data_IF_958106953477
#
_entry.id   IF_958106953477
#
_cell.length_a   1.000
_cell.length_b   1.000
_cell.length_c   1.000
_cell.angle_alpha   90.00
_cell.angle_beta   90.00
_cell.angle_gamma   90.00
#
_symmetry.space_group_name_H-M   'P 1'
#
loop_
_entity.id
_entity.type
_entity.pdbx_description
1 polymer ?
#
# COMPACT_ATOMS: atom_id res chain seq x y z
N UNK A 1 38.53 91.59 -38.02
CA UNK A 1 39.57 92.20 -36.53
C UNK A 1 38.79 91.26 -35.52
N UNK A 2 40.06 90.50 -35.19
CA UNK A 2 40.07 89.61 -34.12
C UNK A 2 38.93 88.93 -33.16
N UNK A 3 38.30 88.02 -33.12
CA UNK A 3 37.59 87.06 -32.21
C UNK A 3 38.47 86.24 -31.60
N UNK A 4 38.24 87.62 -29.93
CA UNK A 4 38.78 87.68 -29.08
C UNK A 4 39.08 85.98 -28.62
N UNK A 5 40.22 85.65 -27.32
CA UNK A 5 40.50 84.38 -26.66
C UNK A 5 39.95 83.73 -25.48
N UNK A 6 38.31 84.47 -25.87
CA UNK A 6 37.14 83.52 -24.95
C UNK A 6 36.81 82.26 -26.20
N UNK A 7 36.71 82.06 -27.69
CA UNK A 7 36.05 81.36 -28.11
C UNK A 7 36.54 80.24 -28.42
N UNK A 8 38.51 79.89 -28.69
CA UNK A 8 38.52 78.97 -28.82
C UNK A 8 39.30 77.63 -27.35
N UNK A 9 39.07 78.85 -25.89
CA UNK A 9 39.47 77.59 -25.17
C UNK A 9 37.78 76.89 -24.68
N UNK A 10 36.80 77.82 -25.24
CA UNK A 10 34.87 76.85 -25.08
C UNK A 10 34.95 76.31 -25.44
N UNK A 11 35.94 75.67 -27.24
CA UNK A 11 35.71 74.32 -28.09
C UNK A 11 36.46 73.31 -27.78
N UNK A 12 37.48 73.61 -27.45
CA UNK A 12 38.37 72.66 -26.88
C UNK A 12 37.82 71.95 -25.40
N UNK A 13 37.13 72.32 -24.28
CA UNK A 13 36.69 71.89 -23.45
C UNK A 13 35.47 71.18 -23.55
N UNK A 14 34.58 71.64 -24.89
CA UNK A 14 33.46 71.15 -25.15
C UNK A 14 33.49 69.40 -25.94
N UNK A 15 35.18 70.00 -26.74
CA UNK A 15 35.49 68.28 -27.57
C UNK A 15 35.73 67.52 -26.20
N UNK A 16 36.73 67.77 -24.79
CA UNK A 16 36.99 67.27 -24.58
C UNK A 16 35.80 66.42 -23.73
N UNK A 17 35.00 67.03 -23.65
CA UNK A 17 33.75 66.93 -22.28
C UNK A 17 32.88 65.97 -23.20
N UNK A 18 31.97 66.07 -23.98
CA UNK A 18 31.81 65.04 -25.03
C UNK A 18 32.37 64.11 -25.22
N UNK A 19 33.46 63.99 -25.18
CA UNK A 19 34.40 62.99 -25.71
C UNK A 19 34.54 61.68 -24.37
N UNK A 20 35.10 62.60 -23.03
CA UNK A 20 34.84 62.20 -22.20
C UNK A 20 33.48 61.22 -21.38
N UNK A 21 32.31 62.08 -21.98
CA UNK A 21 30.98 61.33 -21.50
C UNK A 21 30.73 60.46 -22.50
N UNK A 22 31.14 60.45 -23.75
CA UNK A 22 31.18 59.42 -24.63
C UNK A 22 31.56 57.66 -24.28
N UNK A 23 32.90 58.22 -23.69
CA UNK A 23 34.15 57.13 -23.00
C UNK A 23 33.18 56.86 -21.33
N UNK A 24 32.71 57.42 -20.07
CA UNK A 24 31.93 57.36 -19.63
C UNK A 24 30.15 55.95 -20.11
N UNK A 25 29.92 56.90 -21.01
CA UNK A 25 28.85 55.76 -21.13
C UNK A 25 29.15 54.08 -21.68
N UNK A 26 30.22 54.80 -22.81
CA UNK A 26 30.84 52.93 -23.04
C UNK A 26 31.11 52.34 -22.03
N UNK A 27 31.81 52.65 -21.02
CA UNK A 27 32.00 52.10 -20.12
C UNK A 27 31.04 51.78 -19.26
N UNK A 28 29.84 52.01 -19.03
CA UNK A 28 28.45 52.08 -18.14
C UNK A 28 28.11 50.96 -18.82
N UNK A 29 27.78 51.28 -20.31
CA UNK A 29 27.31 50.04 -21.14
C UNK A 29 28.32 48.70 -21.51
N UNK A 30 29.37 48.64 -21.48
CA UNK A 30 30.56 47.42 -21.20
C UNK A 30 30.24 46.83 -19.74
N UNK A 31 29.77 47.65 -18.94
CA UNK A 31 29.73 46.95 -17.59
C UNK A 31 28.21 46.39 -17.30
N UNK A 32 27.31 47.00 -18.20
CA UNK A 32 25.86 46.34 -17.69
C UNK A 32 25.94 44.86 -18.80
N UNK A 33 26.48 45.32 -19.96
CA UNK A 33 26.29 43.82 -20.57
C UNK A 33 27.08 42.58 -19.75
N UNK A 34 28.40 42.92 -18.94
CA UNK A 34 29.48 42.04 -18.32
C UNK A 34 28.08 41.36 -17.05
N UNK A 35 27.76 42.49 -16.44
CA UNK A 35 26.85 41.77 -15.03
C UNK A 35 25.29 41.12 -15.95
N UNK A 36 25.06 41.39 -17.33
CA UNK A 36 23.67 40.88 -17.95
C UNK A 36 24.43 39.47 -18.53
N UNK A 37 25.76 39.16 -18.63
CA UNK A 37 25.97 38.41 -18.96
C UNK A 37 26.71 37.31 -18.15
N UNK A 38 26.86 38.16 -16.77
CA UNK A 38 27.27 37.07 -15.56
C UNK A 38 26.22 36.02 -15.01
N UNK A 39 24.75 37.18 -15.16
CA UNK A 39 23.49 36.70 -14.57
C UNK A 39 23.02 35.54 -15.29
N UNK A 40 23.16 35.72 -16.66
CA UNK A 40 22.28 34.76 -17.78
C UNK A 40 23.51 33.60 -17.82
N UNK A 41 24.77 33.80 -17.29
CA UNK A 41 25.85 32.57 -17.18
C UNK A 41 25.29 31.49 -15.90
N UNK A 42 24.69 32.51 -15.02
CA UNK A 42 23.97 32.00 -13.67
C UNK A 42 22.67 31.51 -13.72
N UNK A 43 21.87 31.78 -14.40
CA UNK A 43 21.01 31.14 -14.59
C UNK A 43 20.84 30.05 -15.47
N UNK A 44 21.70 30.22 -16.38
CA UNK A 44 22.03 28.84 -17.28
C UNK A 44 22.47 27.58 -16.73
N UNK A 45 23.58 27.68 -15.70
CA UNK A 45 23.50 26.83 -14.77
C UNK A 45 22.49 26.30 -13.82
N UNK A 46 21.77 26.70 -13.14
CA UNK A 46 20.60 26.94 -12.61
C UNK A 46 19.81 25.67 -12.99
N UNK A 47 19.91 26.51 -14.32
CA UNK A 47 18.74 25.15 -15.67
C UNK A 47 19.17 24.06 -16.17
N UNK A 48 20.18 24.13 -16.30
CA UNK A 48 21.13 22.79 -16.42
C UNK A 48 21.10 22.21 -15.00
N UNK A 49 21.39 22.67 -14.15
CA UNK A 49 21.24 21.68 -12.68
C UNK A 49 19.95 21.03 -12.86
N UNK A 50 18.98 21.76 -12.56
CA UNK A 50 17.08 21.28 -12.76
C UNK A 50 16.96 20.46 -13.95
N UNK A 51 17.63 20.78 -14.97
CA UNK A 51 16.97 19.61 -15.81
C UNK A 51 18.19 18.39 -15.68
N UNK A 52 19.41 18.61 -15.55
CA UNK A 52 19.88 17.13 -14.62
C UNK A 52 19.59 16.38 -13.94
N UNK A 53 18.45 17.05 -12.49
CA UNK A 53 17.78 16.31 -11.74
C UNK A 53 16.57 16.13 -12.67
N UNK A 54 15.87 16.45 -13.00
CA UNK A 54 14.22 16.18 -13.70
C UNK A 54 14.52 15.25 -14.62
N UNK A 55 15.55 14.95 -15.24
CA UNK A 55 16.25 13.87 -15.89
C UNK A 55 16.63 12.32 -15.50
N UNK A 56 17.44 12.82 -14.13
CA UNK A 56 17.56 11.88 -13.34
C UNK A 56 16.61 11.13 -12.44
N UNK A 57 15.22 11.92 -12.27
CA UNK A 57 14.19 11.41 -12.01
C UNK A 57 13.16 11.05 -12.75
N UNK A 58 13.22 11.37 -14.20
CA UNK A 58 12.62 10.53 -14.93
C UNK A 58 13.00 8.80 -15.48
N UNK A 59 14.53 9.35 -15.35
CA UNK A 59 14.96 7.78 -15.28
C UNK A 59 14.57 6.81 -14.56
N UNK A 60 14.63 7.32 -13.41
CA UNK A 60 14.41 6.36 -12.55
C UNK A 60 12.74 5.78 -12.14
N UNK A 61 12.17 7.06 -12.40
CA UNK A 61 10.86 6.84 -12.71
C UNK A 61 10.38 5.51 -13.95
N UNK A 62 11.17 5.73 -14.67
CA UNK A 62 11.12 5.04 -15.93
C UNK A 62 11.95 3.54 -15.28
N UNK A 63 13.11 3.43 -15.10
CA UNK A 63 13.76 2.38 -14.96
C UNK A 63 12.51 1.70 -13.38
N UNK A 64 11.87 2.28 -12.50
CA UNK A 64 11.07 1.43 -11.66
C UNK A 64 9.84 1.29 -12.80
N UNK A 65 8.83 1.59 -13.41
CA UNK A 65 7.67 1.34 -13.98
C UNK A 65 8.30 -0.34 -14.88
N UNK A 66 9.65 -0.31 -15.86
CA UNK A 66 10.38 -1.43 -16.25
C UNK A 66 10.54 -2.62 -15.64
N UNK A 67 11.16 -2.49 -13.95
CA UNK A 67 11.09 -3.31 -13.30
C UNK A 67 9.73 -3.47 -12.40
N UNK A 68 8.94 -2.91 -12.09
CA UNK A 68 7.44 -3.58 -11.95
C UNK A 68 7.05 -4.26 -12.98
N UNK A 69 6.99 -3.86 -14.05
CA UNK A 69 6.33 -4.98 -15.39
C UNK A 69 6.72 -6.07 -14.93
N UNK A 70 8.26 -6.46 -15.27
CA UNK A 70 8.86 -7.59 -14.59
C UNK A 70 8.55 -8.09 -13.53
N UNK A 71 8.61 -7.34 -12.37
CA UNK A 71 7.98 -7.74 -11.08
C UNK A 71 6.18 -8.35 -10.91
N UNK A 72 5.55 -7.82 -12.02
CA UNK A 72 3.81 -8.20 -11.92
C UNK A 72 3.81 -9.41 -12.74
N UNK A 73 4.67 -9.56 -14.41
CA UNK A 73 4.60 -11.09 -14.54
C UNK A 73 4.97 -12.28 -14.27
N UNK A 74 5.66 -11.91 -13.53
CA UNK A 74 6.05 -13.49 -12.83
C UNK A 74 4.79 -14.35 -11.80
N UNK A 75 4.17 -13.53 -11.08
CA UNK A 75 3.39 -14.17 -10.14
C UNK A 75 2.26 -14.39 -11.68
N UNK A 76 1.69 -13.03 -12.11
CA UNK A 76 0.61 -13.31 -13.10
C UNK A 76 0.87 -14.79 -13.77
N UNK A 77 2.22 -14.83 -14.51
CA UNK A 77 2.60 -16.45 -15.27
C UNK A 77 2.67 -17.41 -14.29
N UNK A 78 2.37 -17.37 -12.84
CA UNK A 78 2.30 -18.55 -12.15
C UNK A 78 0.87 -18.73 -11.71
N UNK A 79 0.23 -17.58 -11.34
CA UNK A 79 -1.47 -17.94 -11.38
C UNK A 79 -1.98 -18.48 -12.48
N UNK A 80 -1.61 -17.89 -13.38
CA UNK A 80 -2.29 -18.62 -14.88
C UNK A 80 -1.80 -19.89 -15.38
N UNK A 81 -0.87 -19.82 -15.09
CA UNK A 81 -0.34 -21.53 -15.06
C UNK A 81 -0.64 -22.74 -14.55
N UNK A 82 -0.59 -22.32 -12.80
CA UNK A 82 -1.64 -23.32 -12.20
C UNK A 82 -2.88 -23.63 -12.11
N UNK A 83 -3.73 -21.93 -12.58
CA UNK A 83 -5.07 -22.64 -13.15
C UNK A 83 -5.32 -23.37 -14.23
N UNK A 84 -4.30 -22.78 -15.29
CA UNK A 84 -4.58 -23.81 -16.77
C UNK A 84 -4.44 -25.30 -16.31
N UNK A 85 -3.76 -25.82 -15.54
CA UNK A 85 -3.29 -27.23 -15.26
C UNK A 85 -4.50 -27.62 -14.20
N UNK A 86 -5.00 -26.79 -13.61
CA UNK A 86 -6.00 -27.38 -12.67
C UNK A 86 -7.64 -27.54 -13.55
N UNK A 87 -7.64 -26.50 -14.81
CA UNK A 87 -8.87 -26.64 -15.45
C UNK A 87 -8.67 -27.91 -16.38
N UNK A 88 -7.35 -28.40 -16.53
CA UNK A 88 -7.50 -29.81 -17.42
C UNK A 88 -7.09 -30.58 -16.58
N UNK A 89 -8.04 -30.91 -15.26
CA UNK A 89 -8.03 -32.05 -14.47
C UNK A 89 -7.11 -32.08 -13.12
N UNK A 90 -7.28 -33.17 -12.01
CA UNK A 90 -7.03 -33.39 -10.91
C UNK A 90 -5.40 -33.12 -10.67
N UNK A 91 -4.44 -31.83 -10.43
CA UNK A 91 -2.91 -31.50 -9.92
C UNK A 91 -3.02 -32.24 -8.61
N UNK A 92 -1.58 -32.60 -8.82
CA UNK A 92 -0.92 -33.00 -7.29
C UNK A 92 -1.18 -31.48 -5.96
N UNK A 93 -0.67 -32.37 -5.05
CA UNK A 93 -0.82 -31.21 -3.87
C UNK A 93 0.09 -30.13 -4.36
N UNK A 94 -0.56 -28.87 -4.02
CA UNK A 94 -0.05 -27.53 -4.35
C UNK A 94 0.11 -26.83 -4.79
N UNK A 95 -0.74 -26.78 -6.01
CA UNK A 95 -1.29 -25.86 -7.22
C UNK A 95 -2.06 -24.82 -6.37
N UNK A 96 -3.47 -24.83 -5.62
CA UNK A 96 -4.10 -23.98 -4.92
C UNK A 96 -2.80 -23.00 -4.11
N UNK A 97 -2.28 -23.63 -3.56
CA UNK A 97 -1.03 -22.62 -2.28
C UNK A 97 -0.34 -22.40 -3.61
N UNK A 98 -0.14 -22.69 -4.58
CA UNK A 98 0.74 -21.88 -5.23
C UNK A 98 0.20 -20.78 -6.06
N UNK A 99 -1.09 -20.95 -6.45
CA UNK A 99 -1.65 -19.57 -6.80
C UNK A 99 -2.08 -18.47 -5.67
N UNK A 100 -1.85 -18.89 -4.55
CA UNK A 100 -2.56 -18.01 -3.45
C UNK A 100 -1.06 -17.72 -2.70
N UNK A 101 0.18 -17.90 -3.13
CA UNK A 101 1.27 -17.16 -3.19
C UNK A 101 1.23 -16.40 -3.91
N UNK A 102 1.07 -16.75 -5.01
CA UNK A 102 1.59 -16.01 -6.27
C UNK A 102 0.46 -14.36 -6.48
N UNK A 103 -0.82 -14.82 -5.93
CA UNK A 103 -1.83 -13.75 -5.65
C UNK A 103 -0.96 -12.49 -4.77
N UNK A 104 -0.98 -13.31 -3.60
CA UNK A 104 -0.09 -12.65 -2.34
C UNK A 104 0.68 -11.68 -2.59
N UNK A 105 1.39 -12.00 -3.69
CA UNK A 105 3.12 -11.49 -3.79
C UNK A 105 2.33 -10.04 -5.01
N UNK A 106 1.56 -10.71 -6.02
CA UNK A 106 0.50 -9.76 -6.89
C UNK A 106 -0.12 -8.64 -5.74
N UNK A 107 -0.46 -8.75 -5.06
CA UNK A 107 -1.60 -7.71 -4.39
C UNK A 107 -0.64 -7.21 -3.05
N UNK A 108 0.53 -7.62 -2.91
CA UNK A 108 1.60 -6.75 -2.10
C UNK A 108 2.24 -5.56 -3.33
N UNK A 109 2.17 -6.15 -4.56
CA UNK A 109 3.20 -5.83 -5.30
C UNK A 109 2.03 -4.14 -5.72
N UNK A 110 1.05 -4.59 -6.17
CA UNK A 110 -0.27 -3.32 -6.67
C UNK A 110 -0.23 -2.74 -5.33
N UNK A 111 -0.48 -3.12 -4.30
CA UNK A 111 -0.34 -2.11 -2.77
C UNK A 111 1.28 -1.07 -3.07
N UNK A 112 2.05 -1.80 -2.82
CA UNK A 112 3.21 -0.79 -2.95
C UNK A 112 3.48 0.15 -4.36
N UNK A 113 2.49 0.05 -5.10
CA UNK A 113 2.28 0.58 -6.30
C UNK A 113 1.67 1.78 -5.90
N UNK A 114 0.29 1.47 -5.66
CA UNK A 114 -0.83 2.53 -4.68
C UNK A 114 -0.29 3.38 -3.93
N UNK A 115 0.28 2.51 -2.50
CA UNK A 115 0.86 3.59 -1.88
C UNK A 115 2.20 4.29 -1.88
N UNK A 116 3.21 4.25 -3.42
CA UNK A 116 3.78 5.17 -3.77
C UNK A 116 3.26 6.08 -4.34
N UNK A 117 2.19 6.19 -5.65
CA UNK A 117 1.26 6.94 -6.39
C UNK A 117 0.65 8.10 -4.91
N UNK A 118 0.66 7.35 -4.02
CA UNK A 118 0.28 8.50 -2.63
C UNK A 118 0.54 9.00 -1.92
N UNK A 119 2.43 9.16 -2.17
CA UNK A 119 3.16 10.14 -1.40
C UNK A 119 3.02 11.70 -2.03
N UNK A 120 2.56 12.08 -1.17
CA UNK A 120 1.96 13.53 -1.17
C UNK A 120 0.52 13.63 -0.86
N UNK A 121 -0.12 12.97 -0.37
CA UNK A 121 -1.53 12.66 0.52
C UNK A 121 -1.73 11.76 1.51
N UNK A 122 -1.43 12.43 2.74
CA UNK A 122 -1.76 11.48 3.67
C UNK A 122 -1.65 9.97 4.45
N UNK A 123 -1.42 9.95 5.46
CA UNK A 123 -1.48 8.45 6.01
C UNK A 123 -2.10 7.55 5.59
N UNK A 124 -1.44 6.36 5.76
CA UNK A 124 -1.69 5.09 5.46
C UNK A 124 -2.62 5.08 6.93
N UNK A 125 -4.07 4.50 5.77
CA UNK A 125 -4.95 4.14 6.43
C UNK A 125 -5.44 2.63 6.82
N UNK A 126 -6.14 2.37 8.13
CA UNK A 126 -6.12 1.06 8.64
C UNK A 126 -7.54 0.45 8.41
N UNK A 127 -8.00 -0.52 8.10
CA UNK A 127 -9.48 -1.43 8.67
C UNK A 127 -8.93 -1.96 9.49
N UNK A 128 -9.49 -1.56 10.96
CA UNK A 128 -9.14 -2.37 11.92
C UNK A 128 -10.28 -3.31 12.27
N UNK A 129 -9.47 -4.43 12.93
CA UNK A 129 -10.28 -5.76 13.42
C UNK A 129 -9.89 -6.54 14.26
N UNK A 130 -10.66 -7.58 14.72
CA UNK A 130 -10.02 -8.81 15.22
C UNK A 130 -9.28 -9.73 14.40
N UNK A 131 -8.09 -9.92 14.75
CA UNK A 131 -7.38 -11.04 13.72
C UNK A 131 -7.08 -12.43 15.00
N UNK A 132 -7.40 -13.08 14.11
CA UNK A 132 -7.36 -14.54 14.34
C UNK A 132 -5.33 -15.18 13.95
N UNK A 133 -4.63 -14.35 15.28
CA UNK A 133 -3.36 -14.46 14.91
C UNK A 133 -3.01 -16.49 15.21
N UNK A 134 -3.52 -17.32 15.06
CA UNK A 134 -3.03 -18.48 15.37
C UNK A 134 -3.54 -18.68 13.84
N UNK A 135 -4.32 -18.62 12.71
CA UNK A 135 -4.46 -18.79 11.68
C UNK A 135 -3.51 -18.18 10.96
N UNK A 136 -3.40 -16.20 10.98
CA UNK A 136 -2.79 -15.86 10.73
C UNK A 136 -0.82 -16.31 10.21
N UNK A 137 -0.05 -17.16 11.70
CA UNK A 137 1.06 -17.49 11.85
C UNK A 137 1.00 -19.15 11.09
N UNK A 138 -0.17 -19.87 11.15
CA UNK A 138 -0.39 -21.54 10.62
C UNK A 138 0.12 -20.58 8.88
N UNK A 139 -0.72 -20.13 8.04
CA UNK A 139 -1.00 -19.36 6.92
C UNK A 139 0.38 -19.24 6.39
N UNK A 140 0.75 -18.53 7.32
CA UNK A 140 2.48 -18.10 7.13
C UNK A 140 3.39 -19.06 7.07
N UNK A 141 3.52 -19.91 8.11
CA UNK A 141 4.01 -21.15 8.04
C UNK A 141 3.66 -22.18 6.99
N UNK A 142 2.95 -22.01 6.11
CA UNK A 142 2.21 -23.27 5.18
C UNK A 142 2.87 -22.38 3.43
N UNK A 143 2.70 -20.99 4.11
CA UNK A 143 2.92 -20.21 2.51
C UNK A 143 4.59 -20.05 2.56
N UNK A 144 5.79 -20.43 3.61
CA UNK A 144 6.77 -20.17 3.25
C UNK A 144 7.46 -21.44 3.72
N UNK A 145 7.22 -22.32 4.27
CA UNK A 145 7.73 -23.81 4.22
C UNK A 145 8.32 -24.36 3.25
N UNK A 146 7.59 -24.32 1.55
CA UNK A 146 7.63 -24.96 0.66
C UNK A 146 8.90 -23.80 0.37
N UNK A 147 9.12 -22.69 0.33
CA UNK A 147 10.43 -21.72 -0.11
C UNK A 147 11.52 -21.91 0.80
N UNK A 148 11.14 -22.09 1.67
CA UNK A 148 12.04 -22.33 2.94
C UNK A 148 13.18 -23.81 2.57
N UNK A 149 12.37 -24.69 2.08
CA UNK A 149 12.21 -26.35 1.65
C UNK A 149 13.03 -26.50 0.29
N UNK A 150 12.59 -25.64 -0.68
CA UNK A 150 13.29 -25.33 -1.80
C UNK A 150 14.90 -25.19 -2.04
N UNK A 151 14.84 -24.19 -1.01
CA UNK A 151 16.40 -23.62 -0.78
C UNK A 151 17.14 -24.44 0.62
N UNK A 152 16.60 -25.17 1.19
CA UNK A 152 17.44 -25.95 2.24
C UNK A 152 17.80 -25.35 3.22
N UNK A 153 16.65 -24.33 3.60
CA UNK A 153 16.84 -23.65 4.73
C UNK A 153 15.69 -24.38 5.55
N UNK A 154 16.20 -24.02 6.73
CA UNK A 154 15.24 -24.61 8.29
C UNK A 154 14.32 -23.36 8.50
N UNK A 155 12.78 -23.63 8.71
CA UNK A 155 11.55 -22.44 8.68
C UNK A 155 11.27 -22.74 10.13
N UNK A 156 11.00 -22.04 11.19
CA UNK A 156 10.46 -22.23 12.62
C UNK A 156 9.44 -21.14 12.89
N UNK A 157 8.18 -20.92 12.63
CA UNK A 157 7.28 -19.92 12.72
C UNK A 157 6.05 -20.94 14.41
N UNK A 158 7.03 -19.43 15.29
CA UNK A 158 5.85 -20.06 16.60
C UNK A 158 4.78 -20.30 16.61
N UNK A 159 4.10 -20.55 17.22
CA UNK A 159 2.39 -20.29 17.73
C UNK A 159 2.20 -18.94 18.18
N UNK A 160 1.22 -18.73 18.06
CA UNK A 160 0.05 -18.09 18.57
C UNK A 160 0.12 -18.10 20.08
N UNK A 161 0.81 -16.54 20.62
CA UNK A 161 0.69 -16.83 22.32
C UNK A 161 -0.63 -16.87 22.90
N UNK A 162 -0.78 -17.73 23.64
CA UNK A 162 -2.12 -17.99 24.32
C UNK A 162 -2.97 -16.66 24.86
N UNK A 163 -3.90 -16.21 24.45
CA UNK A 163 -4.24 -15.24 24.99
C UNK A 163 -4.12 -13.66 24.51
N UNK A 164 -3.47 -13.54 23.24
CA UNK A 164 -3.51 -12.42 22.87
C UNK A 164 -4.17 -12.01 21.77
N UNK A 165 -5.47 -11.52 22.51
CA UNK A 165 -6.38 -10.88 21.53
C UNK A 165 -5.59 -9.62 20.87
N UNK A 166 -5.61 -9.59 19.25
CA UNK A 166 -5.16 -8.15 18.92
C UNK A 166 -5.95 -7.86 17.59
N UNK A 167 -6.33 -6.39 17.85
CA UNK A 167 -7.67 -5.57 16.85
C UNK A 167 -6.67 -4.56 15.82
N UNK A 168 -6.42 -5.14 15.07
CA UNK A 168 -5.60 -3.94 14.06
C UNK A 168 -5.95 -4.65 12.41
N UNK A 169 -5.21 -4.22 11.41
CA UNK A 169 -5.69 -4.45 10.19
C UNK A 169 -4.50 -6.04 9.92
N UNK A 170 -5.35 -6.82 9.74
CA UNK A 170 -5.14 -8.03 9.24
C UNK A 170 -4.30 -8.14 7.67
N UNK A 171 -4.44 -7.34 7.08
CA UNK A 171 -3.96 -7.46 5.36
C UNK A 171 -2.69 -6.85 5.59
N UNK A 172 -2.83 -5.85 6.54
CA UNK A 172 -1.17 -4.43 6.69
C UNK A 172 -0.48 -5.54 7.33
N UNK A 173 -0.60 -6.38 8.62
CA UNK A 173 -0.04 -7.22 9.29
C UNK A 173 0.34 -8.38 8.52
N UNK A 174 -0.31 -8.97 7.81
CA UNK A 174 0.26 -10.05 6.87
C UNK A 174 0.93 -9.44 5.69
N UNK A 175 0.66 -8.90 5.59
CA UNK A 175 1.93 -7.74 4.44
C UNK A 175 3.12 -7.64 4.71
N UNK A 176 3.58 -7.01 6.00
CA UNK A 176 4.60 -6.90 6.61
C UNK A 176 5.14 -7.81 6.93
N UNK A 177 4.17 -8.97 7.71
CA UNK A 177 5.34 -9.86 7.69
C UNK A 177 5.81 -11.08 6.75
N UNK A 178 4.78 -11.04 5.62
CA UNK A 178 5.11 -11.81 4.21
C UNK A 178 6.80 -10.96 3.73
N UNK A 179 6.73 -9.69 3.89
CA UNK A 179 7.43 -8.91 3.21
C UNK A 179 9.16 -8.95 4.04
N UNK A 180 8.83 -9.16 5.63
CA UNK A 180 10.18 -9.60 6.22
C UNK A 180 10.63 -11.25 6.15
N UNK A 181 9.20 -12.00 6.32
CA UNK A 181 9.50 -13.33 5.81
C UNK A 181 10.75 -13.89 4.68
N UNK A 182 10.09 -13.01 3.32
CA UNK A 182 10.32 -12.65 1.86
C UNK A 182 11.72 -12.32 1.67
N UNK A 183 12.23 -11.32 2.36
CA UNK A 183 13.84 -11.20 2.78
C UNK A 183 14.20 -11.86 3.51
N UNK A 184 14.04 -12.77 4.21
CA UNK A 184 14.79 -13.29 5.26
C UNK A 184 15.59 -14.66 4.51
N UNK A 185 14.08 -15.45 4.17
CA UNK A 185 14.43 -16.25 2.89
C UNK A 185 15.30 -16.04 2.08
N UNK A 186 15.21 -14.95 1.25
CA UNK A 186 15.75 -14.22 0.02
C UNK A 186 17.42 -14.38 0.24
N UNK A 187 17.84 -13.66 1.49
CA UNK A 187 19.15 -13.21 1.98
C UNK A 187 20.01 -14.44 2.34
N UNK A 188 19.27 -15.36 3.29
CA UNK A 188 19.54 -16.09 3.59
C UNK A 188 20.00 -17.59 2.82
N UNK A 189 21.17 -17.83 2.56
CA UNK A 189 21.42 -18.87 1.63
C UNK A 189 21.70 -20.16 2.30
N UNK A 190 22.25 -20.67 3.74
CA UNK A 190 22.25 -21.44 4.32
C UNK A 190 21.74 -21.59 5.92
N UNK A 191 21.22 -22.34 6.61
CA UNK A 191 20.84 -21.91 7.76
C UNK A 191 19.25 -21.56 8.15
N UNK A 192 18.64 -20.92 8.85
CA UNK A 192 17.68 -20.94 9.69
C UNK A 192 16.64 -19.17 9.39
N UNK A 193 15.63 -19.38 9.27
CA UNK A 193 14.91 -18.22 9.20
C UNK A 193 13.51 -18.89 10.24
N UNK A 194 13.47 -17.56 11.29
CA UNK A 194 12.38 -17.84 11.73
C UNK A 194 11.47 -16.67 12.61
N UNK A 195 10.05 -16.89 12.41
CA UNK A 195 9.35 -16.02 12.78
C UNK A 195 8.78 -16.41 14.50
N UNK A 196 9.01 -15.26 15.30
CA UNK A 196 8.01 -15.71 16.84
C UNK A 196 7.19 -14.62 17.11
N UNK A 197 6.40 -14.70 18.18
CA UNK A 197 5.09 -13.74 18.61
C UNK A 197 4.92 -13.98 19.61
N UNK A 198 5.08 -12.67 20.99
CA UNK A 198 5.54 -12.59 22.37
C UNK A 198 4.85 -11.75 22.64
N UNK A 199 3.85 -11.67 24.05
CA UNK A 199 3.35 -11.26 24.58
C UNK A 199 4.24 -10.44 25.42
N UNK A 200 4.77 -8.92 25.71
CA UNK A 200 5.72 -8.22 26.32
C UNK A 200 4.79 -7.46 27.26
N UNK A 201 4.64 -7.18 28.42
CA UNK A 201 3.30 -6.01 28.87
C UNK A 201 1.95 -6.15 28.02
N UNK A 202 1.33 -5.20 27.98
CA UNK A 202 0.39 -4.74 26.99
C UNK A 202 0.04 -4.64 25.18
N UNK A 203 1.49 -5.12 25.03
CA UNK A 203 1.99 -5.35 23.10
C UNK A 203 2.16 -7.01 23.34
N UNK A 204 2.05 -7.17 21.78
CA UNK A 204 2.39 -8.52 21.18
C UNK A 204 3.81 -8.04 20.17
N UNK A 205 4.81 -8.32 20.39
CA UNK A 205 5.53 -8.64 19.20
C UNK A 205 6.27 -9.77 18.96
N UNK A 206 6.10 -9.11 17.51
CA UNK A 206 6.87 -10.10 16.53
C UNK A 206 8.31 -9.96 16.25
N UNK A 207 9.09 -11.13 15.82
CA UNK A 207 10.36 -10.65 15.06
C UNK A 207 10.58 -11.88 14.25
N UNK A 208 11.49 -11.55 13.31
CA UNK A 208 11.74 -12.71 11.89
C UNK A 208 13.20 -12.26 12.06
N UNK A 209 13.73 -13.58 12.39
CA UNK A 209 15.03 -13.46 12.67
C UNK A 209 15.87 -14.95 11.50
N UNK A 210 17.00 -14.37 10.87
CA UNK A 210 17.27 -14.77 10.15
C UNK A 210 19.18 -14.94 10.22
N UNK A 211 19.91 -16.67 9.83
CA UNK A 211 21.00 -16.31 9.76
C UNK A 211 21.81 -15.97 8.45
N UNK A 212 21.27 -14.78 7.63
CA UNK A 212 22.05 -14.52 6.33
C UNK A 212 23.56 -13.82 6.72
N UNK A 213 23.28 -13.34 5.89
CA UNK A 213 24.47 -12.34 5.79
C UNK A 213 24.71 -10.92 6.70
N UNK A 214 23.66 -10.71 7.61
CA UNK A 214 23.37 -9.51 7.96
C UNK A 214 23.55 -8.47 7.32
N UNK A 215 23.80 -7.42 8.15
CA UNK A 215 23.24 -6.02 7.45
C UNK A 215 24.58 -4.45 8.37
N UNK A 216 25.79 -4.02 7.60
CA UNK A 216 26.71 -3.29 8.17
C UNK A 216 25.83 -2.17 8.76
N UNK A 217 26.31 -1.48 9.79
CA UNK A 217 26.29 -0.05 10.36
C UNK A 217 25.66 1.13 9.26
N UNK A 218 26.66 1.30 8.53
CA UNK A 218 26.38 2.28 7.34
C UNK A 218 25.22 2.33 6.23
N UNK A 219 24.40 0.68 6.55
CA UNK A 219 23.37 0.30 5.45
C UNK A 219 22.14 0.16 6.31
N UNK A 220 22.27 -0.36 7.66
CA UNK A 220 20.86 0.11 8.07
C UNK A 220 20.11 1.17 7.93
N UNK A 221 20.27 2.14 8.14
CA UNK A 221 19.61 3.88 7.31
C UNK A 221 19.36 3.48 6.21
N UNK A 222 20.23 3.32 5.13
CA UNK A 222 19.84 3.36 4.10
C UNK A 222 18.60 2.09 3.32
N UNK A 223 18.18 0.86 4.17
CA UNK A 223 17.52 -0.22 3.88
C UNK A 223 16.27 0.29 3.84
N UNK A 224 16.12 1.34 4.66
CA UNK A 224 14.92 1.88 4.86
C UNK A 224 14.25 3.35 3.80
N UNK A 225 14.98 3.80 3.04
CA UNK A 225 14.91 4.56 2.09
C UNK A 225 14.13 4.10 0.46
N UNK A 226 13.14 4.78 0.26
CA UNK A 226 12.72 3.93 -1.03
C UNK A 226 14.01 3.88 -2.17
N UNK A 227 14.01 2.81 -2.74
CA UNK A 227 14.87 2.50 -3.73
C UNK A 227 16.17 2.18 -3.72
N UNK A 228 16.61 1.72 -2.56
CA UNK A 228 17.77 1.84 -2.53
C UNK A 228 17.93 0.28 -2.02
N UNK A 229 19.26 -0.64 -2.11
CA UNK A 229 19.57 -1.71 -2.85
C UNK A 229 21.05 -1.74 -2.41
N UNK A 230 21.42 -2.55 -1.54
CA UNK A 230 22.51 -3.24 -1.00
C UNK A 230 23.08 -3.56 -2.31
N UNK A 231 22.39 -4.43 -2.68
CA UNK A 231 23.23 -5.83 -4.01
C UNK A 231 22.30 -5.05 -5.45
N UNK A 232 23.12 -4.26 -6.30
CA UNK A 232 22.54 -4.26 -7.89
C UNK A 232 22.80 -5.40 -8.79
N UNK A 233 23.17 -6.12 -8.34
CA UNK A 233 23.34 -8.13 -9.13
C UNK A 233 22.33 -8.68 -8.58
N UNK A 234 21.87 -9.43 -9.41
CA UNK A 234 21.09 -11.06 -9.67
C UNK A 234 19.93 -11.15 -9.27
N UNK A 235 19.55 -10.27 -7.93
CA UNK A 235 18.18 -10.08 -7.34
C UNK A 235 17.27 -9.19 -7.86
N UNK A 236 15.79 -9.70 -8.14
CA UNK A 236 14.92 -9.06 -9.14
C UNK A 236 13.93 -8.51 -7.19
N UNK A 237 13.77 -7.13 -7.43
CA UNK A 237 12.87 -6.32 -6.48
C UNK A 237 13.15 -5.16 -6.63
N UNK A 238 12.18 -3.56 -6.21
CA UNK A 238 12.20 -2.37 -6.56
C UNK A 238 12.70 -1.69 -5.32
N UNK A 239 12.84 -2.16 -4.22
CA UNK A 239 14.06 -1.66 -3.11
C UNK A 239 12.90 -0.87 -1.90
N UNK A 240 11.48 -1.28 -2.44
CA UNK A 240 10.48 -0.63 -1.79
C UNK A 240 9.73 -1.18 -0.02
N UNK A 241 10.18 -2.68 -0.23
CA UNK A 241 9.59 -3.17 1.02
C UNK A 241 9.51 -3.31 2.23
N UNK A 242 11.07 -2.68 2.65
CA UNK A 242 11.26 -2.32 3.84
C UNK A 242 10.73 -0.92 4.55
N UNK A 243 10.80 -0.12 3.39
CA UNK A 243 10.46 1.07 3.17
C UNK A 243 9.06 1.23 3.74
N UNK A 244 8.33 0.44 3.23
CA UNK A 244 6.69 0.14 2.59
C UNK A 244 6.60 -0.47 4.10
N UNK A 245 7.11 -1.59 4.70
CA UNK A 245 6.84 -2.34 5.81
C UNK A 245 7.09 -1.57 7.03
N UNK A 246 8.24 -0.07 7.59
CA UNK A 246 8.34 0.45 8.14
C UNK A 246 7.12 2.01 7.96
N UNK A 247 6.49 1.90 7.31
CA UNK A 247 5.04 2.85 7.35
C UNK A 247 4.08 1.80 7.48
N UNK A 248 3.46 0.89 6.99
CA UNK A 248 3.06 -0.13 7.82
C UNK A 248 2.49 -0.25 8.95
N UNK A 249 3.80 -0.75 9.74
CA UNK A 249 3.92 -0.74 10.93
C UNK A 249 3.85 0.15 11.97
N UNK A 250 4.33 1.56 11.29
CA UNK A 250 4.15 2.92 11.95
C UNK A 250 2.51 3.31 11.89
N UNK A 251 1.73 3.06 11.27
CA UNK A 251 0.36 3.19 10.72
C UNK A 251 -0.60 2.26 11.98
N UNK A 252 0.07 0.75 12.25
CA UNK A 252 -0.36 0.23 12.74
C UNK A 252 -0.01 0.45 14.67
N UNK A 253 0.38 1.61 14.88
CA UNK A 253 0.79 2.14 15.86
C UNK A 253 2.40 1.13 16.61
N UNK A 254 2.92 0.78 15.94
CA UNK A 254 4.44 0.13 16.28
C UNK A 254 5.36 0.76 15.29
N UNK A 255 6.18 0.25 16.17
CA UNK A 255 8.05 0.90 15.45
C UNK A 255 8.32 -0.30 15.26
N UNK A 256 9.28 -0.21 13.87
CA UNK A 256 10.02 -1.41 13.16
C UNK A 256 11.10 -1.07 13.67
N UNK A 257 12.41 -2.25 14.27
CA UNK A 257 13.39 -1.92 14.79
C UNK A 257 14.16 -3.30 14.11
N UNK A 258 15.53 -2.99 14.04
CA UNK A 258 16.42 -3.45 13.42
C UNK A 258 17.37 -4.27 13.91
N UNK A 259 18.19 -5.14 14.00
CA UNK A 259 18.97 -5.91 15.32
C UNK A 259 19.90 -6.56 14.22
N UNK A 260 21.39 -6.58 13.98
CA UNK A 260 22.00 -7.19 12.74
C UNK A 260 23.41 -6.79 12.68
N UNK A 261 24.18 -7.75 12.99
CA UNK A 261 25.71 -8.10 12.61
C UNK A 261 25.73 -8.26 11.42
N UNK A 262 27.40 -8.56 10.67
CA UNK A 262 27.59 -8.74 9.38
C UNK A 262 27.85 -9.91 10.11
N UNK A 263 27.82 -10.83 9.04
CA UNK A 263 27.73 -12.25 9.16
C UNK A 263 26.97 -13.11 10.40
N UNK A 264 25.83 -12.31 10.98
CA UNK A 264 25.52 -13.27 12.15
C UNK A 264 23.94 -13.10 12.05
N UNK A 265 23.56 -12.68 10.55
CA UNK A 265 22.01 -12.74 10.27
C UNK A 265 21.25 -11.24 10.97
N UNK A 266 20.32 -11.25 10.97
CA UNK A 266 19.42 -10.22 11.04
C UNK A 266 17.99 -10.13 11.65
N UNK A 267 17.44 -9.08 12.52
CA UNK A 267 16.40 -9.73 13.53
C UNK A 267 15.29 -8.41 13.38
N UNK A 268 14.66 -8.25 12.56
CA UNK A 268 13.70 -7.58 12.77
C UNK A 268 12.31 -7.27 13.79
N UNK A 269 12.24 -6.37 14.20
CA UNK A 269 11.39 -6.59 15.77
C UNK A 269 9.98 -5.36 15.65
N UNK A 270 9.16 -5.89 15.77
CA UNK A 270 8.10 -4.48 15.68
C UNK A 270 6.90 -5.17 16.76
N UNK A 271 6.37 -3.87 17.76
CA UNK A 271 5.37 -4.59 18.49
C UNK A 271 4.03 -3.47 18.24
N UNK A 272 2.83 -4.07 18.17
CA UNK A 272 1.22 -3.64 18.47
C UNK A 272 1.05 -4.12 19.83
N UNK A 273 0.26 -2.85 20.00
CA UNK A 273 -0.82 -3.32 21.35
C UNK A 273 -2.27 -3.81 21.04
N UNK A 274 -2.35 -4.93 22.27
CA UNK A 274 -3.35 -5.62 22.06
C UNK A 274 -4.47 -5.42 22.58
N UNK A 275 -5.62 -5.97 22.34
CA UNK A 275 -6.67 -5.33 22.73
C UNK A 275 -7.43 -5.73 23.95
N UNK A 276 -8.26 -4.96 24.43
CA UNK A 276 -8.36 -5.41 25.93
C UNK A 276 -9.84 -6.11 25.85
N UNK A 277 -9.85 -6.85 26.86
CA UNK A 277 -10.72 -8.11 27.09
C UNK A 277 -12.39 -7.78 26.52
N UNK A 278 -12.76 -6.91 26.18
CA UNK A 278 -14.14 -6.52 26.19
C UNK A 278 -14.98 -7.37 24.64
N UNK A 279 -14.04 -7.26 23.53
CA UNK A 279 -14.41 -8.02 22.42
C UNK A 279 -14.50 -9.57 22.38
N UNK A 280 -15.19 -10.15 23.03
CA UNK A 280 -15.67 -11.98 22.88
C UNK A 280 -16.81 -11.67 21.90
N UNK A 281 -16.26 -12.14 20.92
CA UNK A 281 -17.43 -12.24 20.09
C UNK A 281 -18.11 -13.59 20.16
N UNK A 282 -19.50 -13.51 20.07
CA UNK A 282 -20.31 -14.77 20.42
C UNK A 282 -20.36 -15.38 18.96
N UNK A 283 -20.35 -16.50 18.86
CA UNK A 283 -20.36 -17.88 17.50
C UNK A 283 -21.97 -17.38 17.44
N UNK A 284 -22.64 -17.67 16.00
CA UNK A 284 -23.87 -17.65 15.15
C UNK A 284 -24.71 -16.78 15.43
N UNK A 285 -24.82 -16.13 15.21
CA UNK A 285 -25.97 -14.94 14.75
C UNK A 285 -26.51 -15.20 13.06
N UNK A 286 -25.60 -15.69 12.66
CA UNK A 286 -25.68 -15.73 10.64
C UNK A 286 -26.52 -16.20 10.08
N UNK A 287 -26.55 -17.93 10.70
CA UNK A 287 -27.29 -18.75 10.60
C UNK A 287 -28.79 -18.59 10.00
N UNK A 288 -29.28 -18.68 8.56
CA UNK A 288 -30.42 -18.28 8.26
C UNK A 288 -30.94 -17.27 7.79
N UNK A 289 -30.26 -16.01 8.22
CA UNK A 289 -30.35 -15.25 7.50
C UNK A 289 -30.65 -14.66 5.94
N UNK A 290 -31.37 -13.66 5.31
CA UNK A 290 -31.22 -13.21 4.30
C UNK A 290 -30.61 -12.25 3.58
N UNK A 291 -29.89 -12.46 3.00
CA UNK A 291 -29.02 -11.54 2.06
C UNK A 291 -29.04 -11.19 0.91
N UNK A 292 -29.68 -9.49 0.52
CA UNK A 292 -29.06 -9.90 -1.05
C UNK A 292 -27.52 -8.95 -1.09
N UNK A 293 -26.47 -9.72 -2.00
CA UNK A 293 -25.28 -9.09 -2.25
C UNK A 293 -25.55 -8.49 -3.75
N UNK A 294 -25.34 -7.17 -3.99
CA UNK A 294 -25.04 -6.47 -5.51
C UNK A 294 -23.89 -5.97 -6.15
N UNK A 295 -23.36 -6.80 -6.73
CA UNK A 295 -22.00 -6.58 -7.39
C UNK A 295 -21.80 -7.30 -9.09
N UNK A 296 -21.83 -6.37 -10.01
CA UNK A 296 -21.74 -5.68 -10.90
C UNK A 296 -20.21 -6.93 -11.74
N UNK A 297 -19.49 -6.78 -10.83
CA UNK A 297 -18.03 -7.71 -11.00
C UNK A 297 -18.64 -9.51 -11.41
N UNK A 298 -18.83 -10.57 -12.21
CA UNK A 298 -19.69 -11.76 -12.12
C UNK A 298 -18.61 -12.80 -11.17
N UNK A 299 -17.35 -12.89 -11.45
CA UNK A 299 -16.30 -13.29 -10.09
C UNK A 299 -16.27 -12.82 -8.83
N UNK A 300 -16.80 -11.64 -8.90
CA UNK A 300 -16.36 -10.95 -7.42
C UNK A 300 -17.62 -11.33 -6.71
N UNK A 301 -18.73 -11.16 -7.22
CA UNK A 301 -19.89 -11.91 -7.14
C UNK A 301 -20.36 -12.93 -6.72
N UNK A 302 -19.33 -14.38 -7.34
CA UNK A 302 -19.52 -15.37 -7.16
C UNK A 302 -18.99 -15.65 -5.76
N UNK A 303 -17.65 -15.41 -5.89
CA UNK A 303 -16.62 -15.26 -4.31
C UNK A 303 -17.56 -14.74 -3.16
N UNK A 304 -17.92 -13.83 -3.81
CA UNK A 304 -18.74 -13.27 -2.22
C UNK A 304 -19.79 -13.94 -1.38
N UNK A 305 -20.60 -14.68 -2.52
CA UNK A 305 -21.69 -15.25 -2.36
C UNK A 305 -21.49 -16.85 -1.92
N UNK A 306 -20.57 -17.38 -2.07
CA UNK A 306 -19.68 -18.40 -1.68
C UNK A 306 -19.23 -18.29 -0.52
N UNK A 307 -18.66 -16.90 0.17
CA UNK A 307 -18.64 -16.92 1.85
C UNK A 307 -19.11 -16.28 2.78
N UNK A 308 -20.46 -15.79 1.87
CA UNK A 308 -22.02 -15.69 2.46
C UNK A 308 -22.62 -16.71 2.96
N UNK A 309 -22.49 -17.54 2.26
CA UNK A 309 -23.20 -18.89 2.29
C UNK A 309 -22.20 -19.82 2.90
N UNK A 310 -21.19 -19.33 2.99
CA UNK A 310 -20.29 -20.58 4.17
C UNK A 310 -20.49 -20.34 5.40
N UNK A 311 -20.69 -19.10 5.67
CA UNK A 311 -21.35 -18.71 6.99
C UNK A 311 -22.91 -18.47 6.95
N UNK A 312 -23.56 -19.44 6.55
CA UNK A 312 -24.93 -19.99 6.45
C UNK A 312 -26.18 -18.93 6.28
N UNK A 313 -25.72 -17.90 5.31
CA UNK A 313 -27.04 -16.57 5.13
C UNK A 313 -27.58 -17.26 3.44
N UNK A 314 -28.78 -17.06 3.79
CA UNK A 314 -29.77 -17.30 2.44
C UNK A 314 -29.32 -16.04 1.63
N UNK A 315 -28.60 -16.46 0.36
CA UNK A 315 -28.18 -15.38 -0.29
C UNK A 315 -29.11 -15.43 -2.05
N UNK A 316 -29.58 -14.19 -1.92
CA UNK A 316 -30.05 -13.49 -3.16
C UNK A 316 -29.11 -12.45 -3.91
N UNK A 317 -28.71 -12.89 -5.39
CA UNK A 317 -27.11 -11.87 -5.64
C UNK A 317 -28.31 -10.98 -7.06
N UNK A 318 -27.41 -9.57 -7.35
CA UNK A 318 -28.10 -8.89 -8.09
C UNK A 318 -26.68 -7.87 -8.66
N UNK A 319 -26.84 -8.39 -10.14
CA UNK A 319 -25.55 -7.57 -10.49
C UNK A 319 -25.99 -6.12 -11.01
N UNK A 320 -26.70 -5.09 -10.36
CA UNK A 320 -26.65 -3.81 -11.00
C UNK A 320 -27.95 -3.29 -10.11
N UNK A 321 -27.85 -1.76 -10.34
CA UNK A 321 -28.67 -0.94 -8.99
C UNK A 321 -30.09 -0.97 -9.61
N UNK A 322 -30.81 -1.75 -10.61
CA UNK A 322 -31.75 -2.05 -11.12
C UNK A 322 -32.45 -2.91 -10.63
N UNK A 323 -31.42 -4.21 -10.62
CA UNK A 323 -32.11 -5.44 -10.40
C UNK A 323 -31.86 -5.58 -8.58
N UNK A 324 -31.36 -5.04 -7.68
CA UNK A 324 -31.02 -4.61 -6.45
C UNK A 324 -32.42 -3.92 -6.22
N UNK A 325 -32.77 -2.85 -6.53
CA UNK A 325 -34.16 -2.40 -6.10
C UNK A 325 -35.37 -3.14 -6.50
N UNK A 326 -35.22 -4.02 -7.81
CA UNK A 326 -36.46 -4.68 -8.13
C UNK A 326 -36.38 -5.92 -6.86
N UNK A 327 -35.42 -6.60 -6.39
CA UNK A 327 -35.26 -8.04 -5.17
C UNK A 327 -35.61 -7.02 -4.50
N UNK A 328 -35.57 -5.76 -3.69
CA UNK A 328 -35.73 -5.34 -2.13
C UNK A 328 -37.19 -4.57 -2.30
N UNK A 329 -37.90 -4.40 -3.69
CA UNK A 329 -39.33 -4.39 -3.51
C UNK A 329 -40.37 -5.89 -3.71
N UNK A 330 -39.59 -6.66 -3.52
CA UNK A 330 -40.41 -8.06 -4.23
C UNK A 330 -39.70 -9.05 -2.49
N UNK A 331 -38.97 -8.97 -1.78
CA UNK A 331 -38.24 -9.57 -0.86
C UNK A 331 -37.80 -8.49 0.01
N UNK A 332 -37.59 -9.22 1.56
CA UNK A 332 -37.39 -8.81 2.89
C UNK A 332 -36.21 -9.36 2.75
N UNK A 333 -34.99 -8.68 3.50
CA UNK A 333 -33.71 -9.14 3.55
C UNK A 333 -33.11 -8.60 5.19
N UNK A 334 -32.34 -9.30 5.66
CA UNK A 334 -31.78 -9.00 7.04
C UNK A 334 -30.67 -8.09 6.99
N UNK A 335 -30.21 -8.43 5.83
CA UNK A 335 -28.71 -7.61 5.15
C UNK A 335 -28.86 -7.31 3.97
N UNK A 336 -28.60 -6.35 3.59
CA UNK A 336 -28.23 -6.07 2.10
C UNK A 336 -26.57 -5.67 2.16
N UNK A 337 -25.50 -6.16 1.44
CA UNK A 337 -24.19 -5.91 0.93
C UNK A 337 -24.36 -5.21 -0.53
N UNK A 338 -23.71 -3.98 -1.02
CA UNK A 338 -23.46 -3.79 -2.11
C UNK A 338 -22.36 -3.00 -2.51
N UNK A 339 -21.50 -3.25 -3.47
CA UNK A 339 -20.22 -2.27 -3.88
C UNK A 339 -20.43 -0.83 -4.31
N UNK A 340 -19.70 -0.18 -3.50
CA UNK A 340 -19.94 1.06 -4.13
C UNK A 340 -20.49 1.51 -5.66
N UNK A 341 -19.07 1.13 -6.38
CA UNK A 341 -19.57 1.19 -7.90
C UNK A 341 -20.03 0.43 -9.02
N UNK A 342 -21.60 0.34 -9.30
CA UNK A 342 -21.50 -0.58 -9.79
C UNK A 342 -22.57 -0.12 -11.59
N UNK A 343 -20.99 -0.22 -12.14
CA UNK A 343 -20.94 0.11 -13.72
C UNK A 343 -21.15 1.93 -13.66
N UNK A 344 -22.24 2.05 -14.14
CA UNK A 344 -22.47 3.37 -14.07
C UNK A 344 -23.49 3.85 -12.93
N UNK A 345 -23.32 2.95 -12.03
CA UNK A 345 -24.81 3.57 -11.11
C UNK A 345 -24.07 3.62 -9.65
N UNK A 346 -24.96 3.95 -8.22
CA UNK A 346 -24.00 3.85 -7.47
C UNK A 346 -24.93 2.77 -6.21
N UNK A 347 -23.78 2.12 -5.49
CA UNK A 347 -24.89 1.37 -4.56
C UNK A 347 -24.89 1.81 -2.92
N UNK A 348 -24.59 2.91 -2.69
CA UNK A 348 -25.02 3.94 -2.06
C UNK A 348 -26.35 4.22 -2.19
N UNK A 349 -26.69 4.38 -3.57
CA UNK A 349 -28.57 4.40 -3.59
C UNK A 349 -29.04 3.34 -3.30
N UNK A 350 -28.23 2.69 -3.76
CA UNK A 350 -29.75 0.99 -3.22
C UNK A 350 -29.55 1.25 -1.57
N UNK A 351 -28.33 1.24 -0.83
CA UNK A 351 -28.25 1.52 0.49
C UNK A 351 -29.25 2.49 1.05
N UNK A 352 -29.29 3.48 0.16
CA UNK A 352 -30.39 4.43 0.61
C UNK A 352 -32.14 4.05 0.46
N UNK A 353 -32.14 3.66 -0.91
CA UNK A 353 -33.54 2.74 -1.15
C UNK A 353 -33.74 1.79 -0.21
N UNK A 354 -32.94 1.04 0.05
CA UNK A 354 -32.93 -0.12 1.01
C UNK A 354 -33.45 0.58 3.02
N UNK A 355 -32.92 1.04 3.44
CA UNK A 355 -33.01 2.22 4.53
C UNK A 355 -34.37 2.67 4.54
N UNK A 356 -35.01 2.85 3.49
CA UNK A 356 -36.37 3.80 3.22
C UNK A 356 -37.53 2.80 3.65
N UNK A 357 -36.94 1.57 2.56
CA UNK A 357 -38.04 0.55 2.34
C UNK A 357 -38.31 -0.07 3.88
N UNK A 358 -36.86 -0.79 4.40
CA UNK A 358 -36.60 -1.69 4.86
C UNK A 358 -35.72 -1.30 6.23
N UNK A 359 -36.30 -0.80 7.10
CA UNK A 359 -35.70 0.00 8.08
C UNK A 359 -34.76 -0.49 9.07
N UNK A 360 -35.31 -1.83 9.51
CA UNK A 360 -34.15 -3.35 10.11
C UNK A 360 -33.43 -3.81 9.35
N UNK A 361 -33.60 -3.62 8.03
CA UNK A 361 -32.51 -4.13 7.38
C UNK A 361 -30.84 -3.92 7.74
N UNK A 362 -30.21 -4.30 7.90
CA UNK A 362 -28.26 -4.55 8.11
C UNK A 362 -27.76 -3.36 6.79
N UNK A 363 -27.02 -2.67 6.47
CA UNK A 363 -26.74 -2.78 5.26
C UNK A 363 -24.96 -2.48 5.34
N UNK A 364 -24.24 -3.18 4.37
CA UNK A 364 -22.90 -2.86 3.81
C UNK A 364 -22.36 -2.11 2.94
N UNK A 365 -21.39 -1.44 2.79
CA UNK A 365 -20.79 -0.76 1.55
C UNK A 365 -19.77 -1.47 1.45
N UNK A 366 -19.52 -2.17 -0.22
CA UNK A 366 -17.67 -2.57 -0.36
C UNK A 366 -17.48 -1.15 -1.12
N UNK A 367 -15.75 -0.66 -0.95
CA UNK A 367 -15.28 0.32 -2.04
C UNK A 367 -13.69 -0.29 -2.15
N UNK A 368 -13.26 -0.30 -3.54
CA UNK A 368 -12.09 -0.12 -3.63
C UNK A 368 -11.22 0.81 -3.94
N UNK A 369 -11.66 1.89 -3.16
CA UNK A 369 -11.29 3.17 -3.25
C UNK A 369 -11.88 4.52 -2.13
N UNK A 370 -10.85 5.08 -1.25
CA UNK A 370 -11.77 6.04 -0.18
C UNK A 370 -10.62 5.50 1.17
N UNK A 371 -10.86 6.41 2.44
CA UNK A 371 -10.92 6.21 3.29
C UNK A 371 -12.38 5.65 4.49
N UNK A 372 -12.29 5.36 5.58
CA UNK A 372 -13.42 4.91 6.46
C UNK A 372 -13.90 5.73 7.01
N UNK A 373 -12.75 6.87 7.14
CA UNK A 373 -13.48 8.04 7.97
C UNK A 373 -13.90 9.15 6.96
N UNK A 374 -13.69 8.91 5.43
CA UNK A 374 -14.39 10.09 4.28
C UNK A 374 -15.91 8.99 3.88
N UNK A 375 -15.23 7.99 4.17
CA UNK A 375 -16.87 6.95 3.75
C UNK A 375 -17.53 7.18 4.95
N UNK A 376 -17.53 7.17 6.65
CA UNK A 376 -18.34 7.56 7.59
C UNK A 376 -19.15 9.02 7.59
N UNK A 377 -18.22 9.85 6.74
CA UNK A 377 -17.97 11.23 6.35
C UNK A 377 -19.27 11.24 5.51
N UNK A 378 -19.57 11.11 4.14
CA UNK A 378 -20.01 10.81 2.97
C UNK A 378 -21.29 9.83 2.88
N UNK A 379 -21.14 8.90 3.29
CA UNK A 379 -22.06 7.67 3.36
C UNK A 379 -22.79 6.92 4.78
N UNK A 380 -21.88 7.62 5.65
CA UNK A 380 -22.35 6.99 7.34
C UNK A 380 -23.78 7.10 7.73
N UNK A 381 -24.41 7.94 6.96
CA UNK A 381 -26.26 7.98 7.01
C UNK A 381 -26.52 6.83 6.41
N UNK A 382 -25.63 5.71 5.37
CA UNK A 382 -26.37 5.14 4.22
C UNK A 382 -26.48 3.40 4.75
N UNK A 383 -24.75 3.92 5.23
CA UNK A 383 -24.47 2.00 5.16
C UNK A 383 -24.36 1.38 7.02
N UNK A 384 -24.38 0.50 7.62
CA UNK A 384 -24.02 0.40 9.23
C UNK A 384 -22.82 0.43 9.04
N UNK A 385 -22.14 -0.36 7.84
CA UNK A 385 -20.76 -1.03 7.96
C UNK A 385 -20.17 -0.60 6.87
N UNK A 386 -18.37 -0.92 6.60
CA UNK A 386 -17.74 -0.64 5.38
C UNK A 386 -16.65 -1.15 5.24
N UNK A 387 -16.79 -2.14 3.73
CA UNK A 387 -15.79 -3.12 3.56
C UNK A 387 -14.30 -2.65 2.70
N UNK A 388 -13.31 -2.74 2.60
CA UNK A 388 -12.28 -2.01 1.73
C UNK A 388 -11.94 -3.27 1.33
N UNK A 389 -12.14 -3.41 -0.19
CA UNK A 389 -12.17 -4.56 -1.34
C UNK A 389 -10.26 -4.65 -1.35
N UNK A 390 -9.66 -5.71 -1.69
CA UNK A 390 -10.06 -6.10 -1.76
C UNK A 390 -10.39 -7.20 -0.38
N UNK A 391 -12.01 -7.52 -0.49
CA UNK A 391 -13.01 -8.35 0.99
C UNK A 391 -12.25 -9.85 1.08
N UNK A 392 -12.01 -10.02 1.93
CA UNK A 392 -11.69 -11.34 2.74
C UNK A 392 -12.74 -11.82 3.32
N UNK A 393 -12.61 -13.53 3.45
CA UNK A 393 -14.02 -13.86 4.39
C UNK A 393 -13.56 -13.65 5.59
N UNK A 394 -12.58 -13.44 5.87
CA UNK A 394 -12.55 -12.91 7.55
C UNK A 394 -13.22 -11.78 8.04
N UNK A 395 -12.69 -10.25 7.16
CA UNK A 395 -13.03 -8.77 7.26
C UNK A 395 -14.78 -8.91 7.31
N UNK A 396 -15.23 -9.98 6.06
CA UNK A 396 -16.55 -9.82 5.54
C UNK A 396 -17.12 -10.07 6.97
N UNK A 397 -17.12 -11.38 7.54
CA UNK A 397 -17.39 -12.07 8.84
C UNK A 397 -17.52 -10.87 10.01
N UNK A 398 -16.38 -10.70 9.93
CA UNK A 398 -16.35 -9.51 11.50
C UNK A 398 -17.15 -8.32 11.25
N UNK A 399 -16.67 -8.11 9.89
CA UNK A 399 -17.96 -7.02 9.74
C UNK A 399 -19.63 -6.94 9.92
N UNK A 400 -20.12 -8.17 9.44
CA UNK A 400 -21.27 -8.56 9.60
C UNK A 400 -21.49 -8.96 11.01
N UNK A 401 -20.27 -9.55 12.33
CA UNK A 401 -20.79 -9.63 13.64
C UNK A 401 -20.76 -8.42 14.15
N UNK A 402 -19.96 -7.37 13.15
CA UNK A 402 -20.06 -6.42 14.09
C UNK A 402 -21.42 -5.31 13.66
N UNK A 403 -21.84 -5.74 12.79
CA UNK A 403 -23.21 -4.40 12.69
C UNK A 403 -24.36 -5.65 13.12
N UNK A 404 -24.21 -6.82 13.45
CA UNK A 404 -25.25 -7.60 14.19
C UNK A 404 -25.10 -7.87 15.40
N UNK A 405 -24.24 -6.86 16.39
CA UNK A 405 -23.93 -6.78 17.59
C UNK A 405 -24.09 -5.27 18.28
N UNK A 406 -24.35 -4.75 17.17
CA UNK A 406 -24.74 -3.08 17.28
C UNK A 406 -26.85 -3.21 17.05
N UNK A 407 -27.28 -3.82 18.06
CA UNK A 407 -28.82 -3.96 18.31
C UNK A 407 -28.68 -3.36 19.98
N UNK A 408 -28.98 -1.92 19.52
CA UNK A 408 -29.83 -0.78 20.50
C UNK A 408 -30.98 -1.16 21.14
#
# INVERSE_FOLDING_TARGET
YVLGPAAERKLILRDVSEAHQAELKFQQKAYEVSLLSEKQAELNRRLEDQRAELERANQAKSRFIASMSHEFRTPITSIMGYADRMSRGPVANGSPAAIQRASWHLLTLVENLLEQARQGEGAVHLNSGPIDLSRLLRDLNELFSHQAQGKGLELAVAPAPAGAALENDELRLRQALINLLGNAIRYTKEGRVALDAKITGDRLEFSVSDTGPGIGAEDRQRIFKPFERLDPGEQTGAGLGLSITQQVVAAMGGELELDSEPGQGSTFRFSLALATADSQVNPSRLEGLKALLVEDDPDVLAIHELYLEDFGLAVDSASSLAEGLERIGQKTYDIVLADLFLEADSGADLLLAVRAAQPACKTLLCSGAGTYADWQRHFGEFADEFLLKPVQPENLKAALDRILSHNH
#
